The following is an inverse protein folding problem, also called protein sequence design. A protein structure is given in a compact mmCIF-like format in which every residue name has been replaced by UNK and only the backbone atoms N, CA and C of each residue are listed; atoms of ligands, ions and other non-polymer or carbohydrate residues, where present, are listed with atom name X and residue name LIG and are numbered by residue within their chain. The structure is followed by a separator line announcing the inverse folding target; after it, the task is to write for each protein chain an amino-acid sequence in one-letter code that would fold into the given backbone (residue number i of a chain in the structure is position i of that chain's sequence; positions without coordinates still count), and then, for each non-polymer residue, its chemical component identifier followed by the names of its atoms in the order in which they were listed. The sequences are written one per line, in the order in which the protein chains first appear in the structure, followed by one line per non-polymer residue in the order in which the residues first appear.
data_IF_574603381892
#
_entry.id   IF_574603381892
#
_cell.length_a   1.000
_cell.length_b   1.000
_cell.length_c   1.000
_cell.angle_alpha   90.00
_cell.angle_beta   90.00
_cell.angle_gamma   90.00
#
_symmetry.space_group_name_H-M   'P 1'
#
loop_
_entity.id
_entity.type
_entity.pdbx_description
1 polymer ?
#
# COMPACT_ATOMS: atom_id res chain seq x y z
N UNK A 1 -11.44 21.97 -46.16
CA UNK A 1 -11.13 20.95 -47.02
C UNK A 1 -11.58 20.27 -46.01
N UNK A 2 -12.76 19.74 -45.57
CA UNK A 2 -13.67 18.89 -45.75
C UNK A 2 -13.26 17.34 -45.89
N UNK A 3 -13.37 16.45 -44.98
CA UNK A 3 -14.01 14.82 -44.63
C UNK A 3 -13.52 14.54 -43.26
N UNK A 4 -14.32 14.39 -42.53
CA UNK A 4 -15.54 13.16 -42.67
C UNK A 4 -15.34 12.11 -43.10
N UNK A 5 -15.17 11.16 -42.26
CA UNK A 5 -15.56 9.71 -41.83
C UNK A 5 -16.09 9.28 -40.34
N UNK A 6 -17.56 9.50 -40.17
CA UNK A 6 -18.27 8.68 -39.62
C UNK A 6 -18.31 7.53 -40.14
N UNK A 7 -18.25 6.39 -39.60
CA UNK A 7 -19.18 5.13 -40.00
C UNK A 7 -19.81 4.49 -38.40
N UNK A 8 -20.88 4.20 -38.79
CA UNK A 8 -21.88 3.71 -37.36
C UNK A 8 -21.88 2.23 -38.53
N UNK A 9 -22.26 1.60 -37.30
CA UNK A 9 -23.32 0.17 -37.92
C UNK A 9 -22.88 -0.91 -36.87
N UNK A 10 -23.73 -1.99 -36.54
CA UNK A 10 -25.16 -1.96 -36.22
C UNK A 10 -25.81 -2.75 -35.08
N UNK A 11 -26.57 -2.61 -34.72
CA UNK A 11 -27.67 -3.30 -33.64
C UNK A 11 -28.41 -4.50 -34.56
N UNK A 12 -28.07 -5.91 -33.60
CA UNK A 12 -29.21 -7.03 -34.43
C UNK A 12 -29.11 -8.12 -32.64
N UNK A 13 -30.17 -8.77 -32.16
CA UNK A 13 -31.36 -8.33 -32.61
C UNK A 13 -32.37 -9.16 -31.58
N UNK A 14 -33.81 -8.96 -31.07
CA UNK A 14 -34.57 -9.84 -29.81
C UNK A 14 -35.25 -11.04 -30.95
N UNK A 15 -35.10 -11.74 -29.67
CA UNK A 15 -35.97 -12.93 -29.73
C UNK A 15 -36.87 -13.33 -29.16
N UNK A 16 -37.95 -13.60 -28.22
CA UNK A 16 -38.84 -13.78 -27.41
C UNK A 16 -39.49 -15.49 -27.48
N UNK A 17 -39.39 -15.73 -25.93
CA UNK A 17 -40.09 -17.26 -25.79
C UNK A 17 -39.71 -17.96 -24.55
N UNK A 18 -40.38 -18.12 -23.26
CA UNK A 18 -41.96 -18.75 -23.07
C UNK A 18 -42.09 -19.90 -22.60
N UNK A 19 -42.28 -19.83 -21.25
CA UNK A 19 -43.25 -20.78 -20.39
C UNK A 19 -43.45 -20.80 -19.50
N UNK A 20 -44.02 -20.33 -18.52
CA UNK A 20 -44.45 -20.56 -17.61
C UNK A 20 -44.52 -21.94 -16.48
N UNK A 21 -44.57 -22.02 -15.86
CA UNK A 21 -45.15 -23.40 -14.94
C UNK A 21 -44.28 -23.34 -13.91
N UNK A 22 -45.49 -22.78 -12.76
CA UNK A 22 -45.55 -22.71 -11.17
C UNK A 22 -45.96 -23.98 -10.84
N UNK A 23 -45.12 -24.91 -10.36
CA UNK A 23 -45.75 -25.81 -9.28
C UNK A 23 -44.48 -26.48 -7.81
N UNK A 24 -44.95 -25.49 -6.95
CA UNK A 24 -45.03 -25.81 -5.76
C UNK A 24 -44.15 -26.85 -5.19
N UNK A 25 -43.78 -26.25 -4.07
CA UNK A 25 -43.44 -26.70 -2.65
C UNK A 25 -42.52 -27.82 -2.28
N UNK A 26 -41.14 -27.58 -1.99
CA UNK A 26 -40.44 -28.05 -0.89
C UNK A 26 -39.99 -27.01 -0.17
N UNK A 27 -39.81 -26.59 1.39
CA UNK A 27 -38.55 -25.68 1.79
C UNK A 27 -37.95 -26.41 2.75
N UNK A 28 -36.80 -25.82 3.32
CA UNK A 28 -35.39 -25.12 2.56
C UNK A 28 -34.42 -26.12 2.36
N UNK A 29 -33.10 -25.55 1.53
CA UNK A 29 -31.77 -26.36 1.52
C UNK A 29 -31.34 -25.88 2.81
N UNK A 30 -30.52 -26.85 3.08
CA UNK A 30 -28.54 -26.56 4.13
C UNK A 30 -28.18 -26.53 3.06
N UNK A 31 -27.98 -25.46 2.59
CA UNK A 31 -27.14 -24.99 1.59
C UNK A 31 -25.89 -24.15 2.56
N UNK A 32 -24.46 -25.30 2.60
CA UNK A 32 -23.43 -24.32 3.15
C UNK A 32 -23.45 -23.54 2.16
N UNK A 33 -23.77 -22.15 2.79
CA UNK A 33 -23.71 -20.99 1.97
C UNK A 33 -22.25 -20.49 2.01
N UNK A 34 -21.31 -20.85 0.94
CA UNK A 34 -20.44 -20.92 0.34
C UNK A 34 -20.44 -19.50 0.15
N UNK A 35 -19.68 -18.68 1.21
CA UNK A 35 -20.03 -17.15 0.97
C UNK A 35 -19.04 -16.47 -0.23
N UNK A 36 -19.92 -16.83 -0.74
CA UNK A 36 -19.66 -16.35 -2.58
C UNK A 36 -19.35 -14.31 -2.02
N UNK A 37 -18.01 -14.34 -1.47
CA UNK A 37 -17.49 -13.12 -1.16
C UNK A 37 -17.29 -12.77 -2.66
N UNK A 38 -18.03 -11.59 -2.79
CA UNK A 38 -17.70 -10.86 -4.39
C UNK A 38 -16.25 -10.71 -4.43
N UNK A 39 -15.84 -11.28 -5.42
CA UNK A 39 -14.22 -11.17 -5.94
C UNK A 39 -14.10 -9.51 -5.60
N UNK A 40 -13.61 -9.08 -4.53
CA UNK A 40 -13.34 -7.58 -4.20
C UNK A 40 -12.88 -7.10 -5.89
N UNK A 41 -13.14 -6.19 -6.48
CA UNK A 41 -12.54 -5.62 -7.83
C UNK A 41 -11.04 -4.93 -7.58
N UNK A 42 -9.93 -5.98 -7.50
CA UNK A 42 -8.89 -5.35 -7.41
C UNK A 42 -8.05 -3.76 -8.25
N UNK A 43 -9.52 -3.13 -8.27
CA UNK A 43 -9.24 -1.99 -9.22
C UNK A 43 -8.09 -1.03 -7.49
N UNK A 44 -7.02 -0.93 -8.74
CA UNK A 44 -5.77 -0.01 -8.54
C UNK A 44 -6.05 1.49 -8.22
N UNK A 45 -7.04 2.31 -8.78
CA UNK A 45 -7.81 3.53 -8.65
C UNK A 45 -8.41 3.90 -8.44
N UNK A 46 -9.14 5.06 -7.78
CA UNK A 46 -10.71 5.70 -7.49
C UNK A 46 -11.05 6.51 -9.26
N UNK A 47 -12.36 6.74 -8.95
CA UNK A 47 -12.41 7.53 -9.95
C UNK A 47 -11.56 8.92 -10.83
N UNK A 48 -11.28 9.17 -9.95
CA UNK A 48 -10.49 10.30 -10.07
C UNK A 48 -8.64 9.75 -10.50
N UNK A 49 -8.21 8.50 -10.32
CA UNK A 49 -7.70 8.35 -10.99
C UNK A 49 -6.08 8.29 -9.32
N UNK A 50 -6.59 8.26 -8.56
CA UNK A 50 -5.58 8.37 -7.24
C UNK A 50 -5.50 6.61 -6.92
N UNK A 51 -4.39 6.03 -6.66
CA UNK A 51 -4.24 5.23 -6.09
C UNK A 51 -5.09 4.75 -4.82
N UNK A 52 -5.74 3.97 -4.35
CA UNK A 52 -6.52 3.35 -3.58
C UNK A 52 -6.19 2.56 -2.21
N UNK A 53 -6.13 2.75 -0.95
CA UNK A 53 -5.72 2.01 -0.05
C UNK A 53 -5.77 0.52 -0.47
N UNK A 54 -5.08 0.03 0.15
CA UNK A 54 -5.24 -2.04 0.45
C UNK A 54 -5.13 -1.85 1.83
N UNK A 55 -6.09 -3.08 2.17
CA UNK A 55 -5.74 -3.48 3.75
C UNK A 55 -4.37 -4.17 4.90
N UNK A 56 -3.02 -3.48 3.25
CA UNK A 56 -1.88 -3.89 4.33
C UNK A 56 -1.67 -2.38 5.26
N UNK A 57 -1.32 -2.39 6.03
CA UNK A 57 -1.09 -1.01 7.09
C UNK A 57 0.46 -1.46 8.16
N UNK A 58 1.33 -0.21 7.55
CA UNK A 58 3.13 -0.33 8.55
C UNK A 58 2.66 0.77 9.14
N UNK A 59 2.73 0.42 10.71
CA UNK A 59 2.95 1.80 11.57
C UNK A 59 2.03 2.15 11.52
N UNK A 60 0.48 2.11 11.38
CA UNK A 60 -0.63 3.04 10.94
C UNK A 60 -0.50 3.67 9.60
N UNK A 61 0.13 3.50 8.76
CA UNK A 61 0.07 3.49 7.54
C UNK A 61 -0.39 2.69 6.39
N UNK A 62 -2.04 3.20 6.05
CA UNK A 62 -2.32 2.08 5.10
C UNK A 62 -1.53 2.38 3.18
N UNK A 63 -0.90 1.04 2.53
CA UNK A 63 -0.09 0.88 1.82
C UNK A 63 -1.61 1.38 0.54
N UNK A 64 -0.83 1.68 -0.49
CA UNK A 64 -1.71 1.79 -1.94
C UNK A 64 -1.51 0.29 -2.45
N UNK A 65 -3.05 -0.15 -2.62
CA UNK A 65 -3.24 -1.13 -3.80
C UNK A 65 -1.71 -1.42 -4.78
N UNK A 66 -2.18 -2.68 -5.09
CA UNK A 66 -0.69 -3.19 -5.90
C UNK A 66 0.88 -2.88 -5.87
N UNK A 67 0.89 -2.43 -4.43
CA UNK A 67 2.14 -3.12 -4.09
C UNK A 67 2.65 -4.39 -3.54
N UNK A 68 3.00 -4.93 -4.22
CA UNK A 68 3.64 -6.71 -3.94
C UNK A 68 5.24 -6.46 -2.86
N UNK A 69 4.94 -7.24 -1.33
CA UNK A 69 6.17 -6.94 -0.49
C UNK A 69 7.19 -8.53 -1.12
N UNK A 70 8.09 -7.33 -1.09
CA UNK A 70 9.53 -8.16 -1.13
C UNK A 70 10.16 -8.56 -0.02
N UNK A 71 11.30 -9.78 0.52
CA UNK A 71 11.87 -10.03 1.39
C UNK A 71 12.54 -9.14 1.42
N UNK A 72 12.72 -8.63 2.89
CA UNK A 72 13.78 -7.64 3.26
C UNK A 72 14.73 -7.92 4.36
N UNK A 73 15.67 -7.09 5.10
CA UNK A 73 16.93 -7.58 6.43
C UNK A 73 16.71 -6.82 7.30
N UNK A 74 15.89 -7.11 8.13
CA UNK A 74 15.78 -6.13 9.44
C UNK A 74 14.30 -6.07 9.66
N UNK A 75 14.15 -6.37 11.36
CA UNK A 75 12.61 -6.11 11.72
C UNK A 75 11.63 -5.04 11.69
N UNK A 76 12.17 -3.95 11.03
CA UNK A 76 11.47 -2.50 10.80
C UNK A 76 11.62 -1.57 9.60
N UNK A 77 11.97 -2.99 8.75
CA UNK A 77 12.16 -2.69 6.94
C UNK A 77 11.36 -3.37 6.59
N UNK A 78 10.50 -2.83 5.89
CA UNK A 78 9.57 -3.24 4.54
C UNK A 78 9.82 -2.70 3.25
N UNK A 79 9.86 -3.45 2.29
CA UNK A 79 10.49 -3.34 0.90
C UNK A 79 9.22 -3.92 0.08
N UNK A 80 8.32 -2.53 -0.66
CA UNK A 80 7.93 -3.16 -1.48
C UNK A 80 7.64 -2.80 -3.01
N UNK A 81 7.29 -3.86 -4.08
CA UNK A 81 7.36 -3.57 -5.22
C UNK A 81 5.96 -3.31 -6.22
N UNK A 82 5.90 -2.60 -6.76
CA UNK A 82 4.11 -2.26 -7.76
C UNK A 82 5.25 -1.75 -9.47
N UNK A 83 4.42 -2.02 -10.14
CA UNK A 83 4.32 -1.85 -11.69
C UNK A 83 3.70 -0.28 -11.74
N UNK A 84 2.90 0.35 -10.59
CA UNK A 84 2.41 1.57 -11.24
C UNK A 84 3.07 2.57 -10.93
N UNK A 85 3.17 3.64 -12.34
CA UNK A 85 4.22 5.09 -12.07
C UNK A 85 4.76 5.36 -11.16
N UNK A 86 5.71 5.66 -10.77
CA UNK A 86 5.92 6.30 -9.67
C UNK A 86 5.62 7.68 -9.23
N UNK A 87 4.96 8.42 -9.78
CA UNK A 87 4.42 9.45 -9.36
C UNK A 87 2.81 9.87 -9.21
N UNK A 88 2.41 8.26 -9.44
CA UNK A 88 1.39 7.95 -8.86
C UNK A 88 1.20 7.84 -7.52
N UNK A 89 2.41 7.15 -7.29
CA UNK A 89 3.14 6.14 -5.55
C UNK A 89 3.39 7.74 -4.57
N UNK A 90 4.21 8.59 -5.11
CA UNK A 90 4.88 9.63 -4.73
C UNK A 90 3.39 10.09 -4.11
N UNK A 91 2.08 10.81 -5.31
CA UNK A 91 1.43 11.34 -5.18
C UNK A 91 0.17 10.78 -3.57
N UNK A 92 0.00 9.06 -3.63
CA UNK A 92 -0.67 8.99 -2.65
C UNK A 92 0.55 8.88 -1.43
N UNK A 93 1.28 8.77 -1.43
CA UNK A 93 2.26 8.85 0.09
C UNK A 93 2.28 9.84 0.43
N UNK A 94 2.57 11.34 -0.63
CA UNK A 94 2.46 12.26 0.07
C UNK A 94 1.25 13.22 0.51
N UNK A 95 0.08 12.60 0.23
CA UNK A 95 -1.28 13.26 0.72
C UNK A 95 -1.81 12.55 2.34
N UNK A 96 -0.57 11.23 2.72
CA UNK A 96 -0.57 10.75 3.55
C UNK A 96 0.39 10.69 4.51
N UNK A 97 1.35 11.18 4.37
CA UNK A 97 2.43 11.84 5.05
C UNK A 97 2.46 13.37 5.59
N UNK A 98 3.14 13.39 6.73
CA UNK A 98 3.28 14.43 7.31
C UNK A 98 4.65 14.83 7.91
N UNK A 99 5.36 15.35 6.96
CA UNK A 99 7.22 15.80 7.40
C UNK A 99 7.54 16.71 6.99
N UNK A 100 8.28 17.83 7.92
CA UNK A 100 9.41 18.80 7.10
C UNK A 100 10.22 18.91 6.43
N UNK A 101 10.28 17.49 5.76
CA UNK A 101 11.27 17.22 4.87
C UNK A 101 11.33 16.04 4.12
N UNK A 102 11.78 16.31 2.81
CA UNK A 102 11.48 15.36 1.49
C UNK A 102 12.51 15.67 0.28
N UNK A 103 13.47 14.39 0.43
CA UNK A 103 14.71 14.30 -0.22
C UNK A 103 14.26 13.85 -1.62
N UNK A 104 14.23 14.82 -2.74
CA UNK A 104 14.17 14.49 -4.01
C UNK A 104 15.50 14.68 -5.18
N UNK A 105 15.48 13.02 -5.60
CA UNK A 105 16.64 12.86 -6.23
C UNK A 105 16.41 12.26 -7.46
N UNK A 106 16.76 12.98 -9.00
CA UNK A 106 15.75 12.64 -9.94
C UNK A 106 13.72 12.16 -9.61
N UNK A 107 13.87 11.27 -10.00
CA UNK A 107 12.57 10.84 -10.02
C UNK A 107 12.50 9.87 -8.54
N UNK A 108 13.00 10.05 -7.58
CA UNK A 108 13.11 9.18 -6.54
C UNK A 108 12.36 10.43 -5.35
N UNK A 109 11.93 10.06 -4.56
CA UNK A 109 11.53 10.59 -3.27
C UNK A 109 11.70 9.60 -1.86
N UNK A 110 11.95 10.45 -1.10
CA UNK A 110 12.13 10.15 0.36
C UNK A 110 11.85 11.02 1.52
N UNK A 111 10.80 10.78 2.35
CA UNK A 111 9.88 11.36 3.09
C UNK A 111 10.67 11.01 4.49
N UNK A 112 11.32 12.04 5.08
CA UNK A 112 12.16 12.10 6.34
C UNK A 112 11.49 12.04 7.78
N UNK A 113 11.75 11.23 8.43
CA UNK A 113 10.81 10.87 9.81
C UNK A 113 9.15 11.51 9.45
N UNK A 114 8.74 11.05 8.39
CA UNK A 114 7.65 11.43 8.36
C UNK A 114 6.20 10.48 9.48
N UNK A 115 5.26 11.44 9.57
CA UNK A 115 4.09 10.51 10.62
C UNK A 115 2.91 10.47 9.62
N UNK A 116 2.60 9.49 9.82
CA UNK A 116 1.14 9.34 9.04
C UNK A 116 0.07 9.89 9.37
N UNK A 117 -0.89 10.35 8.67
CA UNK A 117 -2.17 10.98 9.01
C UNK A 117 -2.90 10.10 9.57
N UNK A 118 -3.65 11.01 10.40
CA UNK A 118 -4.57 10.01 10.69
C UNK A 118 -4.65 9.08 12.21
N UNK A 119 -3.29 9.11 12.40
CA UNK A 119 -3.20 7.75 13.25
C UNK A 119 -3.45 8.43 14.64
N UNK A 120 -4.53 7.05 15.65
CA UNK A 120 -4.77 7.76 16.90
C UNK A 120 -4.00 6.41 17.70
N UNK A 121 -2.82 6.84 18.71
CA UNK A 121 -2.19 6.34 19.36
C UNK A 121 -0.72 6.59 19.40
N UNK A 122 0.33 5.53 19.54
CA UNK A 122 1.60 5.58 19.82
C UNK A 122 2.10 6.16 18.26
N UNK A 123 2.60 7.71 18.40
CA UNK A 123 3.03 8.06 16.77
C UNK A 123 4.64 7.16 16.66
N UNK A 124 5.00 6.67 15.25
CA UNK A 124 5.48 6.23 14.95
C UNK A 124 6.09 6.87 13.86
N UNK A 125 7.70 7.10 14.07
CA UNK A 125 8.28 7.77 12.53
C UNK A 125 8.75 7.06 11.60
N UNK A 126 8.30 7.41 10.42
CA UNK A 126 8.78 6.62 9.13
C UNK A 126 9.60 7.52 8.13
N UNK A 127 10.79 6.58 7.59
CA UNK A 127 11.44 6.64 6.23
C UNK A 127 11.34 6.34 5.27
N UNK A 128 10.30 6.84 4.31
CA UNK A 128 9.30 6.25 3.08
C UNK A 128 10.25 6.61 2.09
N UNK A 129 11.17 5.80 1.13
CA UNK A 129 11.99 6.09 0.12
C UNK A 129 10.95 5.73 -0.67
N UNK A 130 10.54 5.95 -2.20
CA UNK A 130 10.28 5.81 -3.20
C UNK A 130 11.11 6.12 -4.68
N UNK A 131 11.62 5.04 -4.90
CA UNK A 131 12.77 4.81 -5.81
C UNK A 131 12.09 4.17 -7.33
N UNK A 132 12.66 4.43 -8.51
CA UNK A 132 12.12 3.86 -9.85
C UNK A 132 12.99 2.69 -9.56
N UNK A 133 12.30 1.72 -9.93
CA UNK A 133 12.68 0.36 -10.56
C UNK A 133 13.71 0.72 -12.09
N UNK A 134 14.57 -0.16 -11.87
CA UNK A 134 15.51 0.20 -13.28
C UNK A 134 14.96 -0.65 -14.22
N UNK A 135 14.74 -0.18 -15.33
CA UNK A 135 13.96 -0.92 -16.94
C UNK A 135 12.36 -1.77 -16.38
N UNK A 136 11.49 -1.24 -15.15
CA UNK A 136 10.58 -1.52 -14.74
C UNK A 136 9.45 -1.06 -15.19
N UNK A 137 9.68 0.38 -15.36
CA UNK A 137 8.22 1.62 -15.48
C UNK A 137 7.69 1.61 -14.33
N UNK A 138 7.75 1.01 -12.78
CA UNK A 138 7.13 0.88 -11.93
C UNK A 138 7.99 1.78 -10.43
N UNK A 139 7.73 1.03 -9.62
CA UNK A 139 8.56 1.91 -8.36
C UNK A 139 8.91 1.10 -6.74
N UNK A 140 9.94 0.85 -6.35
CA UNK A 140 10.18 0.21 -5.07
C UNK A 140 9.89 1.24 -4.28
N UNK A 141 9.44 0.50 -2.86
CA UNK A 141 8.70 1.66 -1.96
C UNK A 141 9.99 0.86 -0.74
N UNK A 142 10.36 1.96 0.20
CA UNK A 142 10.90 1.34 1.46
C UNK A 142 10.33 1.62 2.24
N UNK A 143 10.18 1.66 3.84
CA UNK A 143 9.54 1.85 4.50
C UNK A 143 10.05 1.43 6.03
N UNK A 144 10.93 2.51 6.64
CA UNK A 144 11.53 1.92 7.57
C UNK A 144 11.14 2.57 9.15
N UNK A 145 10.93 2.25 9.73
CA UNK A 145 10.02 2.45 11.18
C UNK A 145 11.63 2.88 12.20
N UNK A 146 11.27 4.14 12.28
CA UNK A 146 12.44 4.59 13.36
C UNK A 146 11.83 4.18 14.82
N UNK A 147 12.58 3.92 15.74
CA UNK A 147 12.65 3.49 17.14
C UNK A 147 12.12 5.33 18.08
N UNK A 148 11.13 4.66 18.45
CA UNK A 148 11.13 5.96 19.97
C UNK A 148 12.02 6.52 20.28
N UNK A 149 12.45 7.45 20.86
CA UNK A 149 13.31 7.88 22.06
C UNK A 149 13.29 7.05 23.33
N UNK A 150 14.34 6.02 23.49
CA UNK A 150 13.95 5.50 24.67
C UNK A 150 13.43 6.54 26.34
N UNK A 151 12.44 6.28 26.83
CA UNK A 151 11.95 7.40 27.81
C UNK A 151 12.47 7.49 28.61
N UNK A 152 13.92 6.88 29.23
CA UNK A 152 14.68 6.21 30.28
C UNK A 152 16.63 5.84 30.40
N UNK A 153 16.36 6.85 29.14
CA UNK A 153 17.93 6.28 28.51
C UNK A 153 19.01 6.47 29.96
N UNK A 154 19.79 4.97 29.81
CA UNK A 154 20.70 4.51 30.74
C UNK A 154 21.71 5.65 31.33
N UNK A 155 22.12 5.50 32.31
CA UNK A 155 22.81 6.37 32.96
C UNK A 155 24.41 6.25 32.55
N UNK A 156 25.21 7.41 32.72
CA UNK A 156 26.15 7.82 32.03
C UNK A 156 27.38 6.65 32.83
N UNK A 157 26.98 6.50 33.93
CA UNK A 157 27.71 5.58 34.76
C UNK A 157 27.25 4.09 34.23
N UNK A 158 25.75 3.77 34.34
CA UNK A 158 25.80 2.38 33.50
C UNK A 158 26.36 2.21 31.96
N UNK A 159 25.91 3.21 31.26
CA UNK A 159 26.55 3.21 30.07
C UNK A 159 28.18 2.80 29.98
N UNK A 160 28.72 3.37 30.84
CA UNK A 160 30.37 3.17 30.94
C UNK A 160 30.91 1.47 31.90
N UNK A 161 30.10 1.16 32.72
CA UNK A 161 29.82 0.02 33.25
C UNK A 161 29.68 -1.52 32.36
N UNK A 162 28.59 -0.87 31.85
CA UNK A 162 28.38 -2.06 30.02
C UNK A 162 29.39 -2.20 29.34
N UNK A 163 29.96 -1.00 29.03
CA UNK A 163 30.94 -1.13 28.26
C UNK A 163 32.74 -1.55 28.66
N UNK A 164 32.85 -1.36 29.89
CA UNK A 164 34.07 -2.18 30.63
C UNK A 164 33.64 -3.24 30.63
N UNK A 165 32.27 -3.96 30.98
CA UNK A 165 31.89 -5.31 31.39
C UNK A 165 32.04 -5.89 29.77
N UNK A 166 31.77 -5.34 28.80
CA UNK A 166 32.08 -6.21 27.15
C UNK A 166 33.44 -6.09 27.01
N UNK A 167 34.36 -4.93 27.00
CA UNK A 167 35.62 -5.32 26.59
C UNK A 167 35.98 -6.31 27.15
N UNK A 168 35.79 -6.38 28.93
CA UNK A 168 36.71 -7.92 29.50
C UNK A 168 35.92 -9.04 28.84
N UNK A 169 34.88 -8.86 28.15
CA UNK A 169 34.08 -11.03 27.42
C UNK A 169 34.96 -10.76 26.36
N UNK A 170 35.40 -9.82 25.73
CA UNK A 170 36.71 -9.99 24.37
C UNK A 170 37.86 -10.22 24.44
N UNK A 171 38.56 -10.20 25.49
CA UNK A 171 39.20 -10.46 26.17
C UNK A 171 39.55 -11.82 26.67
#
# INVERSE_FOLDING_TARGET
MRSCSFLLLGLVACGPCGSTSSTENVTPPTETAENDTPVANDALYDAEGNLLPSDVVVAGLALPRGLEERPSFGDRRHVYWTNVPIVKVQGYFGRRLITGQVDRIGDAAVFRRAVPQGVRGGIVHLDVGIHPIPRGGGARVEIEEIAPVPQNPPSADELIRRFDEEQRRLD
#
